data_IF_379725173157
#
_entry.id   IF_379725173157
#
_cell.length_a   1.000
_cell.length_b   1.000
_cell.length_c   1.000
_cell.angle_alpha   90.00
_cell.angle_beta   90.00
_cell.angle_gamma   90.00
#
_symmetry.space_group_name_H-M   'P 1'
#
loop_
_entity.id
_entity.type
_entity.pdbx_description
1 polymer ?
#
# COMPACT_ATOMS: atom_id res chain seq x y z
N UNK A 1 10.46 -2.86 11.51
CA UNK A 1 11.71 -2.05 11.91
C UNK A 1 11.42 -1.04 11.31
N UNK A 2 10.41 -0.23 10.86
CA UNK A 2 10.30 0.90 10.26
C UNK A 2 9.33 1.49 11.16
N UNK A 3 8.22 0.46 11.75
CA UNK A 3 7.02 0.36 12.13
C UNK A 3 7.09 1.78 13.38
N UNK A 4 8.13 1.51 14.41
CA UNK A 4 8.22 3.04 15.23
C UNK A 4 8.30 4.10 14.53
N UNK A 5 8.59 4.28 13.56
CA UNK A 5 8.47 5.47 12.43
C UNK A 5 6.90 5.88 11.98
N UNK A 6 6.27 4.81 11.26
CA UNK A 6 5.20 4.97 10.51
C UNK A 6 3.57 4.04 11.69
N UNK A 7 4.04 4.08 12.98
CA UNK A 7 3.00 3.76 14.07
C UNK A 7 2.29 2.33 13.56
N UNK A 8 2.60 1.69 12.72
CA UNK A 8 1.69 0.58 12.45
C UNK A 8 2.27 -0.42 11.58
N UNK A 9 2.49 -2.04 11.64
CA UNK A 9 2.92 -2.94 11.40
C UNK A 9 2.54 -2.76 9.97
N UNK A 10 1.30 -2.82 9.85
CA UNK A 10 0.53 -2.99 8.45
C UNK A 10 1.01 -1.99 7.68
N UNK A 11 1.26 -1.15 7.96
CA UNK A 11 2.26 0.39 6.70
C UNK A 11 3.05 -0.11 6.30
N UNK A 12 4.07 -0.46 7.30
CA UNK A 12 5.25 -1.20 6.81
C UNK A 12 5.21 -1.83 5.80
N UNK A 13 4.49 -3.31 5.84
CA UNK A 13 4.35 -4.44 4.99
C UNK A 13 3.69 -3.80 3.89
N UNK A 14 2.76 -2.65 3.51
CA UNK A 14 2.22 -2.81 2.70
C UNK A 14 3.23 -1.54 1.76
N UNK A 15 3.90 -0.79 2.36
CA UNK A 15 4.87 -0.32 1.35
C UNK A 15 6.34 -1.10 1.12
N UNK A 16 6.55 -1.70 1.72
CA UNK A 16 7.72 -3.28 1.50
C UNK A 16 6.60 -3.78 0.14
N UNK A 17 5.48 -4.33 0.49
CA UNK A 17 5.18 -5.22 -0.96
C UNK A 17 5.18 -4.24 -1.77
N UNK A 18 4.38 -2.72 -2.01
CA UNK A 18 4.97 -1.85 -3.22
C UNK A 18 6.23 -1.37 -3.81
N UNK A 19 7.20 -1.84 -3.16
CA UNK A 19 8.35 -1.63 -2.94
C UNK A 19 8.79 -2.99 -4.01
N UNK A 20 8.74 -4.24 -3.39
CA UNK A 20 9.11 -5.02 -3.83
C UNK A 20 8.36 -5.74 -5.41
N UNK A 21 7.14 -5.74 -5.39
CA UNK A 21 6.16 -6.01 -6.39
C UNK A 21 5.91 -4.71 -7.44
N UNK A 22 6.51 -3.58 -7.28
CA UNK A 22 5.97 -2.33 -7.77
C UNK A 22 4.42 -1.74 -8.36
N UNK A 23 3.95 -2.38 -7.95
CA UNK A 23 1.77 -2.43 -7.93
C UNK A 23 1.22 -3.59 -7.13
N UNK A 24 0.16 -3.36 -6.49
CA UNK A 24 -0.71 -4.67 -6.05
C UNK A 24 -2.07 -4.08 -5.49
N UNK A 25 -2.97 -5.00 -5.48
CA UNK A 25 -4.25 -4.84 -4.66
C UNK A 25 -4.60 -5.07 -3.33
N UNK A 26 -5.48 -4.66 -2.36
CA UNK A 26 -5.88 -5.19 -0.99
C UNK A 26 -5.40 -6.94 -0.79
N UNK A 27 -6.36 -7.31 -1.01
CA UNK A 27 -6.51 -9.05 -1.44
C UNK A 27 -5.07 -9.48 -1.47
N UNK A 28 -4.06 -9.19 -2.54
CA UNK A 28 -2.97 -9.82 -2.13
C UNK A 28 -1.85 -9.60 -1.74
N UNK A 29 -2.08 -8.24 -0.91
CA UNK A 29 -1.18 -7.52 -0.02
C UNK A 29 -1.63 -8.51 1.56
N UNK A 30 -2.75 -8.10 1.50
CA UNK A 30 -3.73 -9.86 2.80
C UNK A 30 -2.94 -10.71 2.85
N UNK A 31 -2.87 -11.76 1.43
CA UNK A 31 -2.43 -12.95 1.61
C UNK A 31 -0.91 -13.14 2.00
N UNK A 32 -0.14 -11.97 1.01
CA UNK A 32 1.18 -12.27 1.59
C UNK A 32 1.59 -12.17 3.00
N UNK A 33 1.16 -11.11 3.93
CA UNK A 33 1.53 -10.84 5.29
C UNK A 33 -0.30 -11.34 5.94
N UNK A 34 -1.07 -12.30 5.47
CA UNK A 34 -2.12 -12.98 6.39
C UNK A 34 -2.32 -11.86 7.34
N UNK A 35 -2.64 -10.25 6.75
CA UNK A 35 -3.20 -9.31 7.62
C UNK A 35 -5.24 -9.18 6.61
N UNK A 36 -5.61 -8.94 7.46
CA UNK A 36 -7.29 -8.54 7.20
C UNK A 36 -6.88 -7.50 6.04
N UNK A 37 -7.94 -7.79 5.30
CA UNK A 37 -8.15 -6.85 4.01
C UNK A 37 -8.85 -5.37 4.52
N UNK A 38 -9.31 -5.25 5.47
CA UNK A 38 -9.63 -4.24 5.32
C UNK A 38 -8.98 -3.28 6.28
N UNK A 39 -7.96 -3.72 7.29
CA UNK A 39 -6.42 -3.25 8.11
C UNK A 39 -5.74 -2.49 6.70
N UNK A 40 -5.32 -3.71 5.57
CA UNK A 40 -4.86 -2.69 4.04
C UNK A 40 -5.11 -1.83 3.54
N UNK A 41 -7.03 -2.06 3.21
CA UNK A 41 -7.34 -1.29 2.56
C UNK A 41 -7.68 0.37 3.43
N UNK A 42 -7.78 0.19 4.74
CA UNK A 42 -7.82 1.52 5.33
C UNK A 42 -5.95 2.02 5.31
N UNK A 43 -5.24 1.72 5.21
CA UNK A 43 -3.72 1.71 5.29
C UNK A 43 -3.76 2.30 4.00
N UNK A 44 -4.14 1.27 2.76
CA UNK A 44 -4.21 2.33 1.35
C UNK A 44 -4.59 3.57 0.98
N UNK A 45 -6.04 3.75 1.65
CA UNK A 45 -6.56 4.78 1.35
C UNK A 45 -5.47 6.37 2.31
N UNK A 46 -5.24 5.92 3.68
CA UNK A 46 -4.53 6.67 4.08
C UNK A 46 -3.15 7.37 3.85
N UNK A 47 -2.76 6.05 3.10
CA UNK A 47 -1.13 6.96 1.67
C UNK A 47 -1.81 7.61 0.84
N UNK A 48 -3.03 7.20 0.15
CA UNK A 48 -2.91 7.43 -0.71
C UNK A 48 -3.80 8.98 -0.57
N UNK A 49 -4.27 9.61 0.57
CA UNK A 49 -4.49 10.63 1.11
C UNK A 49 -3.95 11.32 1.49
N UNK A 50 -2.47 10.88 1.46
CA UNK A 50 -1.04 11.51 2.07
C UNK A 50 -0.43 11.53 0.45
N UNK A 51 -0.79 11.32 -0.73
CA UNK A 51 -0.10 11.31 -1.80
C UNK A 51 1.13 10.39 -2.36
N UNK A 52 1.16 9.67 -1.59
CA UNK A 52 2.10 8.05 -1.17
C UNK A 52 2.30 7.49 -2.33
N UNK A 53 1.16 7.08 -2.37
CA UNK A 53 0.81 5.88 -3.31
C UNK A 53 -0.95 6.24 -4.17
N UNK A 54 -0.69 6.30 -5.56
CA UNK A 54 -1.73 6.24 -6.21
C UNK A 54 -2.02 4.76 -6.48
N UNK A 55 -3.69 5.36 -6.91
CA UNK A 55 -4.24 3.66 -7.41
C UNK A 55 -5.11 4.12 -9.18
N UNK A 56 -5.17 2.79 -9.26
CA UNK A 56 -5.87 3.20 -10.50
C UNK A 56 -6.65 1.83 -10.89
N UNK A 57 -7.78 1.77 -11.33
CA UNK A 57 -9.13 0.84 -11.82
C UNK A 57 -8.66 -0.19 -13.19
N UNK A 58 -7.89 -1.72 -12.72
CA UNK A 58 -7.77 -2.60 -13.99
C UNK A 58 -8.98 -3.46 -14.05
N UNK A 59 -10.43 -2.94 -14.69
CA UNK A 59 -11.50 -3.87 -14.54
C UNK A 59 -11.79 -3.76 -13.75
N UNK A 60 -12.17 -4.99 -12.77
CA UNK A 60 -12.13 -4.41 -11.54
C UNK A 60 -12.11 -4.83 -10.03
N UNK A 61 -10.82 -4.22 -10.63
CA UNK A 61 -9.71 -4.48 -9.36
C UNK A 61 -8.79 -3.41 -9.35
N UNK A 62 -9.05 -2.31 -7.77
CA UNK A 62 -8.49 -1.61 -8.04
C UNK A 62 -6.66 -1.84 -7.40
N UNK A 63 -5.85 -1.43 -8.07
CA UNK A 63 -4.09 -1.29 -7.88
C UNK A 63 -4.05 -0.05 -7.70
N UNK A 64 -2.66 -0.41 -6.34
CA UNK A 64 -1.90 0.75 -5.82
C UNK A 64 -0.86 0.43 -6.14
N UNK A 65 -0.19 1.50 -6.25
CA UNK A 65 1.61 1.74 -6.31
C UNK A 65 2.14 2.85 -5.73
N UNK A 66 3.39 3.26 -5.52
CA UNK A 66 4.19 4.68 -4.92
C UNK A 66 3.56 5.64 -6.52
N UNK A 67 3.47 6.75 -5.59
CA UNK A 67 2.67 7.85 -6.32
C UNK A 67 4.41 8.12 -7.53
N UNK A 68 4.37 7.93 -8.65
CA UNK A 68 5.56 8.35 -9.73
C UNK A 68 5.42 10.02 -9.79
N UNK A 69 4.25 10.88 -9.13
CA UNK A 69 5.13 12.20 -9.56
C UNK A 69 5.28 12.88 -7.91
N UNK A 70 5.55 11.69 -6.98
CA UNK A 70 6.30 12.05 -5.80
C UNK A 70 8.14 12.95 -5.91
N UNK A 71 7.86 14.41 -5.86
CA UNK A 71 9.27 15.31 -6.24
C UNK A 71 10.37 14.60 -5.63
N UNK A 72 10.87 13.56 -4.60
CA UNK A 72 11.91 12.95 -4.04
C UNK A 72 11.94 11.79 -5.21
N UNK A 73 11.65 11.20 -5.53
CA UNK A 73 11.76 9.60 -6.58
C UNK A 73 12.34 10.34 -7.71
#
# INVERSE_FOLDING_TARGET
MLESLLGNKTIEKTLFFLETYEQGYPKGISKTFSIPVNGIQQQLKRLEDGGIVVSSIQGKTRLYKFNPRYPFL
#
